data_IF_102662403160
#
_entry.id   IF_102662403160
#
_cell.length_a   1.000
_cell.length_b   1.000
_cell.length_c   1.000
_cell.angle_alpha   90.00
_cell.angle_beta   90.00
_cell.angle_gamma   90.00
#
_symmetry.space_group_name_H-M   'P 1'
#
loop_
_entity.id
_entity.type
_entity.pdbx_description
1 polymer ?
#
# COMPACT_ATOMS: atom_id res chain seq x y z
N UNK A 1 0.68 -17.58 12.65
CA UNK A 1 0.30 -18.18 11.43
C UNK A 1 0.69 -17.30 10.28
N UNK A 2 1.93 -16.97 10.21
CA UNK A 2 2.34 -16.07 8.94
C UNK A 2 1.83 -16.90 7.43
N UNK A 3 1.15 -16.70 7.00
CA UNK A 3 0.99 -17.22 5.74
C UNK A 3 2.39 -17.09 4.85
N UNK A 4 3.08 -17.63 5.09
CA UNK A 4 4.32 -17.51 3.75
C UNK A 4 4.04 -17.41 2.50
N UNK A 5 3.98 -15.81 1.96
CA UNK A 5 4.24 -15.64 0.22
C UNK A 5 5.43 -16.18 -0.02
N UNK A 6 6.48 -16.86 -0.63
CA UNK A 6 7.43 -17.13 -1.16
C UNK A 6 7.65 -16.57 -2.50
N UNK A 7 8.13 -15.36 -2.12
CA UNK A 7 8.45 -14.63 -3.09
C UNK A 7 9.73 -15.10 -3.66
N UNK A 8 9.45 -15.74 -5.14
CA UNK A 8 10.05 -16.39 -6.16
C UNK A 8 10.80 -15.22 -6.97
N UNK A 9 12.09 -14.65 -6.66
CA UNK A 9 12.55 -13.80 -7.70
C UNK A 9 12.22 -12.24 -7.52
N UNK A 10 13.40 -11.42 -7.25
CA UNK A 10 12.87 -9.79 -7.33
C UNK A 10 12.77 -9.51 -9.05
N UNK A 11 13.27 -10.25 -9.50
CA UNK A 11 13.43 -10.13 -11.20
C UNK A 11 11.80 -9.95 -11.72
N UNK A 12 10.89 -10.60 -11.45
CA UNK A 12 9.45 -10.86 -11.36
C UNK A 12 8.63 -9.33 -10.70
N UNK A 13 9.12 -8.91 -9.55
CA UNK A 13 8.49 -7.63 -8.98
C UNK A 13 8.45 -6.51 -9.75
N UNK A 14 9.50 -6.73 -10.50
CA UNK A 14 9.63 -5.42 -11.45
C UNK A 14 8.50 -5.36 -13.07
N UNK A 15 7.99 -6.17 -13.02
CA UNK A 15 6.96 -6.66 -14.07
C UNK A 15 4.99 -6.90 -13.47
N UNK A 16 5.43 -6.83 -11.71
CA UNK A 16 4.46 -6.68 -11.03
C UNK A 16 3.73 -5.25 -11.58
N UNK A 17 2.03 -5.33 -11.54
CA UNK A 17 1.12 -4.43 -11.43
C UNK A 17 1.73 -3.54 -10.30
N UNK A 18 1.77 -2.29 -10.13
CA UNK A 18 2.56 -1.63 -9.24
C UNK A 18 1.70 -1.22 -7.85
N UNK A 19 0.63 -1.96 -8.05
CA UNK A 19 0.12 -1.98 -6.41
C UNK A 19 0.64 -3.64 -5.79
N UNK A 20 0.85 -4.78 -6.23
CA UNK A 20 1.19 -5.70 -6.13
C UNK A 20 2.58 -5.69 -5.54
N UNK A 21 3.18 -5.00 -5.97
CA UNK A 21 4.96 -4.58 -5.51
C UNK A 21 4.71 -3.11 -4.27
N UNK A 22 3.52 -2.37 -4.74
CA UNK A 22 3.60 -1.84 -3.33
C UNK A 22 3.22 -2.33 -1.99
N UNK A 23 1.98 -3.61 -2.32
CA UNK A 23 1.29 -4.43 -1.40
C UNK A 23 2.85 -5.66 -0.79
N UNK A 24 3.71 -5.85 -1.72
CA UNK A 24 5.17 -7.17 -0.91
C UNK A 24 5.79 -5.65 -0.40
N UNK A 25 6.20 -4.35 -0.85
CA UNK A 25 6.92 -3.76 0.10
C UNK A 25 6.59 -3.44 1.24
N UNK A 26 5.18 -2.87 1.35
CA UNK A 26 4.53 -2.63 2.34
C UNK A 26 4.44 -4.08 3.53
N UNK A 27 4.33 -4.95 3.11
CA UNK A 27 4.85 -6.77 3.66
C UNK A 27 6.02 -6.44 4.41
N UNK A 28 7.21 -5.79 3.89
CA UNK A 28 8.80 -6.27 3.91
C UNK A 28 8.83 -4.58 4.66
N UNK A 29 8.27 -3.90 5.07
CA UNK A 29 8.77 -2.86 5.44
C UNK A 29 9.49 -1.79 4.92
N UNK A 30 9.76 -1.64 3.49
CA UNK A 30 10.48 -0.91 2.38
C UNK A 30 9.74 -0.37 1.95
N UNK A 31 8.40 -0.01 2.16
CA UNK A 31 7.39 0.94 1.25
C UNK A 31 7.80 2.21 0.39
N UNK A 32 9.16 2.83 1.19
CA UNK A 32 9.83 3.96 0.62
C UNK A 32 10.29 3.74 -0.98
N UNK A 33 10.73 2.34 -0.93
CA UNK A 33 11.72 1.88 -2.20
C UNK A 33 10.47 1.67 -3.51
N UNK A 34 8.71 1.47 -3.36
CA UNK A 34 8.27 1.94 -4.09
C UNK A 34 8.12 3.52 -4.49
N UNK A 35 8.52 4.75 -4.32
CA UNK A 35 9.07 5.91 -4.74
C UNK A 35 9.26 5.93 -5.81
N UNK A 36 8.98 6.72 -7.29
CA UNK A 36 9.52 6.68 -7.61
C UNK A 36 11.01 7.67 -8.32
N UNK A 37 12.35 7.34 -8.11
CA UNK A 37 13.71 7.60 -8.15
C UNK A 37 13.80 8.76 -9.20
N UNK A 38 12.85 9.41 -10.03
CA UNK A 38 13.07 10.33 -11.05
C UNK A 38 12.19 11.72 -10.35
N UNK A 39 11.93 11.73 -9.46
CA UNK A 39 10.97 12.58 -8.61
C UNK A 39 12.09 13.61 -8.09
N UNK A 40 13.35 13.11 -8.02
CA UNK A 40 14.51 13.58 -7.39
C UNK A 40 14.65 14.89 -6.21
N UNK A 41 13.55 14.37 -5.55
CA UNK A 41 12.84 15.43 -4.53
C UNK A 41 13.51 14.87 -3.18
N UNK A 42 14.29 15.85 -2.08
CA UNK A 42 14.52 14.75 -0.91
C UNK A 42 13.21 14.78 -0.25
N UNK A 43 12.41 13.85 0.12
CA UNK A 43 11.18 13.53 0.99
C UNK A 43 11.21 13.35 2.21
N UNK A 44 10.77 13.88 3.02
CA UNK A 44 10.48 12.66 4.39
C UNK A 44 10.36 11.29 4.25
N UNK A 45 11.06 10.24 4.80
CA UNK A 45 10.46 8.95 4.59
C UNK A 45 9.42 8.68 5.01
N UNK A 46 9.20 9.25 6.50
CA UNK A 46 7.75 8.86 7.31
C UNK A 46 6.50 9.44 6.59
N UNK A 47 6.77 11.00 5.42
CA UNK A 47 5.79 11.45 4.67
C UNK A 47 5.83 10.26 3.79
N UNK A 48 6.54 9.79 3.08
CA UNK A 48 6.23 9.21 1.91
C UNK A 48 5.65 8.01 2.14
N UNK A 49 6.08 7.04 3.21
CA UNK A 49 5.61 5.82 3.65
C UNK A 49 4.26 6.26 4.09
N UNK A 50 3.49 7.09 4.81
CA UNK A 50 2.55 7.74 4.65
C UNK A 50 1.68 7.93 3.83
N UNK A 51 1.93 8.64 3.06
CA UNK A 51 0.84 8.51 1.40
C UNK A 51 1.18 7.02 0.71
N UNK A 52 2.08 6.20 1.07
CA UNK A 52 2.31 5.37 0.20
C UNK A 52 0.91 4.16 0.93
N UNK A 53 0.86 3.78 2.26
CA UNK A 53 0.01 3.85 3.01
C UNK A 53 -1.54 3.68 2.77
N UNK A 54 -1.79 5.07 2.26
CA UNK A 54 -3.07 6.15 2.45
C UNK A 54 -3.55 5.26 1.25
N UNK A 55 -2.69 5.15 0.12
CA UNK A 55 -2.61 4.79 -1.36
C UNK A 55 -2.87 3.68 -1.59
N UNK A 56 -2.38 2.51 -0.84
CA UNK A 56 -3.05 1.18 -0.41
C UNK A 56 -4.25 0.84 0.03
N UNK A 57 -4.72 1.74 0.97
CA UNK A 57 -6.10 1.51 1.87
C UNK A 57 -7.18 2.32 0.63
N UNK A 58 -6.62 3.54 -0.17
CA UNK A 58 -7.44 3.51 -1.43
C UNK A 58 -8.22 2.54 -2.37
N UNK A 59 -7.23 1.72 -2.52
CA UNK A 59 -7.03 0.84 -3.54
C UNK A 59 -7.40 -0.85 -3.18
N UNK A 60 -7.98 -0.22 -2.16
CA UNK A 60 -8.31 -2.36 -1.28
C UNK A 60 -9.59 -2.84 -2.29
N UNK A 61 -9.66 -4.09 -2.28
CA UNK A 61 -10.66 -4.80 -3.46
C UNK A 61 -11.69 -4.91 -2.97
N UNK A 62 -12.48 -4.75 -1.53
CA UNK A 62 -13.28 -4.25 -0.48
C UNK A 62 -13.74 -2.48 -0.65
N UNK A 63 -14.80 -2.17 -1.23
CA UNK A 63 -14.70 -1.17 -1.38
C UNK A 63 -15.40 -0.24 0.14
N UNK A 64 -15.99 -1.46 0.94
CA UNK A 64 -16.35 -1.03 2.09
C UNK A 64 -14.99 -0.74 3.22
N UNK A 65 -13.64 -1.03 2.79
CA UNK A 65 -12.38 -0.98 3.31
C UNK A 65 -12.19 0.31 2.89
N UNK A 66 -12.38 0.93 1.67
CA UNK A 66 -11.57 2.33 1.59
C UNK A 66 -12.02 3.23 2.44
N UNK A 67 -11.00 4.22 2.42
CA UNK A 67 -11.35 5.56 3.47
C UNK A 67 -12.23 6.27 2.46
N UNK A 68 -13.40 6.97 3.15
CA UNK A 68 -13.93 8.08 2.61
C UNK A 68 -12.95 9.03 2.42
N UNK A 69 -12.89 10.01 1.38
CA UNK A 69 -12.48 11.15 0.33
C UNK A 69 -12.39 12.16 1.73
N UNK A 70 -13.32 12.46 2.54
CA UNK A 70 -13.34 13.39 3.66
C UNK A 70 -12.25 12.93 4.62
N UNK A 71 -11.87 11.71 4.81
CA UNK A 71 -11.09 10.72 5.87
C UNK A 71 -9.81 10.73 5.29
N UNK A 72 -9.57 10.69 3.53
CA UNK A 72 -8.00 10.73 3.12
C UNK A 72 -7.76 11.82 3.38
N UNK A 73 -8.40 13.18 3.18
CA UNK A 73 -8.12 14.58 3.43
C UNK A 73 -7.34 14.91 4.94
N UNK A 74 -7.97 14.30 5.48
CA UNK A 74 -7.83 14.34 7.26
C UNK A 74 -6.36 13.62 7.41
N UNK A 75 -6.21 12.64 7.00
CA UNK A 75 -5.22 11.58 6.92
C UNK A 75 -4.12 12.30 6.24
N UNK A 76 -4.06 12.92 5.21
CA UNK A 76 -2.70 13.50 4.76
C UNK A 76 -2.71 15.01 5.72
N UNK A 77 -3.26 15.91 5.78
CA UNK A 77 -3.73 17.03 6.64
C UNK A 77 -3.19 17.06 8.08
N UNK A 78 -3.78 16.17 8.76
CA UNK A 78 -3.34 16.14 10.25
C UNK A 78 -2.43 15.15 10.44
N UNK A 79 -2.06 14.86 12.05
CA UNK A 79 -1.24 13.47 12.47
C UNK A 79 -2.33 12.82 12.92
N UNK A 80 -3.19 12.36 12.01
CA UNK A 80 -4.18 11.34 12.05
C UNK A 80 -3.81 9.67 11.90
N UNK A 81 -4.10 9.16 12.51
CA UNK A 81 -3.54 7.53 12.81
C UNK A 81 -4.24 7.35 11.89
N UNK A 82 -3.35 6.07 10.71
CA UNK A 82 -3.50 5.58 9.56
C UNK A 82 -3.53 4.34 9.86
N UNK A 83 -4.90 3.55 9.79
CA UNK A 83 -5.43 2.13 9.78
C UNK A 83 -4.20 1.28 8.99
N UNK A 84 -3.51 0.43 9.20
CA UNK A 84 -3.07 -0.67 8.29
C UNK A 84 -3.97 -1.07 7.51
N UNK A 85 -3.44 -1.51 6.03
CA UNK A 85 -4.16 -2.04 4.91
C UNK A 85 -4.07 -3.70 5.43
N UNK A 86 -5.46 -4.32 5.69
CA UNK A 86 -5.49 -5.63 5.80
C UNK A 86 -5.54 -6.83 5.10
N UNK A 87 -5.30 -6.10 3.96
CA UNK A 87 -5.82 -6.82 2.56
C UNK A 87 -5.15 -6.77 1.22
N UNK A 88 -4.64 -7.65 0.69
CA UNK A 88 -3.83 -7.43 -1.26
C UNK A 88 -5.12 -6.58 -1.55
N UNK A 89 -4.50 -5.67 -2.29
CA UNK A 89 -5.94 -4.86 -3.73
C UNK A 89 -6.15 -5.79 -4.77
N UNK A 90 -5.69 -6.88 -4.79
CA UNK A 90 -5.85 -7.97 -5.72
C UNK A 90 -7.14 -8.84 -5.27
N UNK A 91 -7.10 -9.46 -3.69
CA UNK A 91 -8.05 -10.48 -3.22
C UNK A 91 -9.56 -9.70 -2.99
N UNK A 92 -10.45 -10.13 -4.35
CA UNK A 92 -11.77 -9.96 -3.71
C UNK A 92 -12.07 -11.07 -2.82
N UNK A 93 -12.56 -10.55 -1.65
CA UNK A 93 -13.08 -11.73 -1.03
C UNK A 93 -14.04 -12.84 -1.42
N UNK A 94 -13.55 -13.99 -1.88
CA UNK A 94 -14.70 -14.97 -2.90
C UNK A 94 -15.83 -15.01 -2.43
N UNK A 95 -16.91 -14.74 -2.99
CA UNK A 95 -18.28 -14.53 -2.16
C UNK A 95 -18.39 -15.44 -1.23
N UNK A 96 -18.19 -15.35 0.30
CA UNK A 96 -19.02 -15.91 0.85
C UNK A 96 -20.91 -15.97 0.61
N UNK A 97 -21.56 -16.82 -0.70
CA UNK A 97 -22.69 -17.06 -0.36
C UNK A 97 -23.26 -17.75 0.03
#
# INVERSE_FOLDING_TARGET
MAVGMEVSDSSNLKQSPFQIQAWNRYGLGTLCEAVDPSLQVTFGEEEARKLLQIGLLCVLASAELRPSMSMVVKMLKDNHEIPQPTQPPFLTAASAK
#
